data_IF_694436716506
#
_entry.id   IF_694436716506
#
_cell.length_a   1.000
_cell.length_b   1.000
_cell.length_c   1.000
_cell.angle_alpha   90.00
_cell.angle_beta   90.00
_cell.angle_gamma   90.00
#
_symmetry.space_group_name_H-M   'P 1'
#
loop_
_entity.id
_entity.type
_entity.pdbx_description
1 polymer ?
#
# COMPACT_ATOMS: atom_id res chain seq x y z
N UNK A 1 -12.48 83.12 -19.98
CA UNK A 1 -13.57 82.25 -19.07
C UNK A 1 -13.59 81.07 -19.79
N UNK A 2 -12.89 79.77 -19.42
CA UNK A 2 -13.53 78.57 -18.24
C UNK A 2 -14.66 77.55 -19.37
N UNK A 3 -14.10 76.26 -19.25
CA UNK A 3 -14.04 75.37 -18.26
C UNK A 3 -13.94 74.07 -19.61
N UNK A 4 -12.50 73.30 -19.17
CA UNK A 4 -12.73 71.92 -18.93
C UNK A 4 -12.76 70.81 -19.75
N UNK A 5 -11.88 69.26 -19.29
CA UNK A 5 -12.32 68.47 -19.66
C UNK A 5 -11.35 67.68 -20.61
N UNK A 6 -10.73 66.21 -20.19
CA UNK A 6 -10.91 65.31 -19.45
C UNK A 6 -9.09 64.94 -19.08
N UNK A 7 -8.61 64.02 -18.18
CA UNK A 7 -7.44 63.75 -17.94
C UNK A 7 -7.74 61.91 -18.41
N UNK A 8 -6.57 61.04 -19.11
CA UNK A 8 -6.66 59.53 -18.82
C UNK A 8 -5.08 59.14 -18.99
N UNK A 9 -4.82 59.00 -17.92
CA UNK A 9 -3.36 57.77 -17.44
C UNK A 9 -3.96 56.88 -17.65
N UNK A 10 -2.92 56.15 -18.41
CA UNK A 10 -3.38 54.55 -18.85
C UNK A 10 -2.03 53.26 -17.49
N UNK A 11 -2.96 52.95 -16.33
CA UNK A 11 -2.66 52.86 -15.92
C UNK A 11 -2.60 50.91 -16.34
N UNK A 12 -2.06 50.50 -16.93
CA UNK A 12 -1.54 48.67 -17.26
C UNK A 12 -1.57 48.11 -15.97
N UNK A 13 -2.76 47.56 -15.58
CA UNK A 13 -2.90 46.84 -14.98
C UNK A 13 -2.35 45.00 -14.85
N UNK A 14 -0.93 44.84 -14.81
CA UNK A 14 -0.53 43.58 -15.27
C UNK A 14 -0.90 42.76 -13.90
N UNK A 15 -2.45 42.20 -13.76
CA UNK A 15 -2.62 41.17 -13.53
C UNK A 15 -1.58 39.70 -13.82
N UNK A 16 -1.01 39.75 -12.44
CA UNK A 16 0.14 38.69 -12.61
C UNK A 16 -0.93 37.59 -12.10
N UNK A 17 -1.51 36.89 -12.92
CA UNK A 17 -2.37 35.77 -12.34
C UNK A 17 -0.91 34.27 -12.03
N UNK A 18 -0.94 34.97 -10.81
CA UNK A 18 0.19 33.66 -10.21
C UNK A 18 -1.25 32.66 -10.00
N UNK A 19 -1.49 31.14 -10.78
CA UNK A 19 -1.91 30.06 -10.94
C UNK A 19 -1.10 29.20 -9.33
N UNK A 20 -1.39 29.51 -8.47
CA UNK A 20 -0.93 28.92 -7.21
C UNK A 20 -1.91 27.28 -7.59
N UNK A 21 -1.09 26.19 -8.31
CA UNK A 21 -1.43 24.99 -7.95
C UNK A 21 -1.52 24.46 -7.09
N UNK A 22 -2.93 24.77 -6.29
CA UNK A 22 -2.82 24.29 -4.78
C UNK A 22 -3.88 22.97 -4.77
N UNK A 23 -3.57 22.17 -5.33
CA UNK A 23 -4.31 20.59 -5.91
C UNK A 23 -4.75 19.90 -4.86
N UNK A 24 -3.12 19.73 -4.03
CA UNK A 24 -3.54 18.63 -2.65
C UNK A 24 -4.22 19.20 -1.57
N UNK A 25 -4.88 20.00 -1.72
CA UNK A 25 -5.74 20.69 -0.53
C UNK A 25 -7.08 19.53 0.16
N UNK A 26 -6.94 18.51 0.17
CA UNK A 26 -7.79 17.66 0.99
C UNK A 26 -7.27 16.36 1.23
N UNK A 27 -7.05 15.87 2.19
CA UNK A 27 -7.35 14.26 2.57
C UNK A 27 -7.75 13.74 1.86
N UNK A 28 -7.88 12.61 0.59
CA UNK A 28 -8.54 12.13 0.06
C UNK A 28 -8.66 10.56 0.84
N UNK A 29 -9.72 9.53 0.92
CA UNK A 29 -9.67 8.51 1.01
C UNK A 29 -10.32 7.31 -0.12
N UNK A 30 -10.11 6.30 0.01
CA UNK A 30 -10.58 5.21 -1.15
C UNK A 30 -10.37 3.60 -1.15
N UNK A 31 -11.10 3.14 -1.10
CA UNK A 31 -11.13 1.49 -0.84
C UNK A 31 -10.02 1.07 -1.97
N UNK A 32 -9.28 0.48 -2.15
CA UNK A 32 -9.22 -1.05 -3.17
C UNK A 32 -9.37 -2.00 -3.17
N UNK A 33 -10.10 -2.71 -4.04
CA UNK A 33 -10.72 -4.26 -4.28
C UNK A 33 -10.35 -4.74 -4.92
N UNK A 34 -9.63 -5.65 -5.26
CA UNK A 34 -9.16 -6.27 -6.67
C UNK A 34 -9.33 -7.80 -6.51
N UNK A 35 -9.44 -8.81 -6.92
CA UNK A 35 -9.35 -10.36 -7.55
C UNK A 35 -8.02 -10.22 -8.08
N UNK A 36 -6.88 -11.30 -7.20
CA UNK A 36 -5.58 -11.65 -7.93
C UNK A 36 -6.00 -12.99 -8.33
N UNK A 37 -5.11 -13.01 -9.38
CA UNK A 37 -5.49 -15.05 -9.98
C UNK A 37 -3.95 -15.23 -10.81
N UNK A 38 -4.01 -16.42 -10.38
CA UNK A 38 -2.18 -17.35 -10.96
C UNK A 38 -2.76 -18.57 -11.22
N UNK A 39 -2.71 -18.98 -12.11
CA UNK A 39 -3.46 -20.40 -12.58
C UNK A 39 -4.82 -20.48 -12.16
N UNK A 40 -4.64 -21.45 -11.48
CA UNK A 40 -6.02 -21.83 -10.36
C UNK A 40 -6.27 -21.19 -9.26
N UNK A 41 -5.15 -20.26 -8.69
CA UNK A 41 -5.51 -19.86 -7.01
C UNK A 41 -5.75 -18.53 -7.49
N UNK A 42 -6.79 -17.98 -6.88
CA UNK A 42 -7.19 -16.67 -6.35
C UNK A 42 -7.31 -16.23 -5.58
N UNK A 43 -6.96 -14.70 -5.48
CA UNK A 43 -7.28 -14.18 -3.82
C UNK A 43 -7.99 -12.66 -3.85
N UNK A 44 -8.12 -12.18 -2.76
CA UNK A 44 -8.66 -10.89 -2.91
C UNK A 44 -7.68 -10.03 -2.30
N UNK A 45 -7.51 -8.96 -2.56
CA UNK A 45 -6.36 -7.76 -2.24
C UNK A 45 -7.20 -6.67 -1.96
N UNK A 46 -6.89 -5.94 -0.65
CA UNK A 46 -7.94 -5.14 -0.28
C UNK A 46 -7.76 -3.99 0.95
N UNK A 47 -7.37 -2.80 0.80
CA UNK A 47 -6.80 -2.19 1.44
C UNK A 47 -7.58 -0.41 1.43
N UNK A 48 -7.50 0.35 2.31
CA UNK A 48 -8.07 1.42 1.92
C UNK A 48 -6.56 2.57 1.94
N UNK A 49 -6.84 3.38 1.00
CA UNK A 49 -5.99 4.20 0.61
C UNK A 49 -5.93 5.79 1.25
N UNK A 50 -4.88 6.15 2.04
CA UNK A 50 -5.43 7.94 2.22
C UNK A 50 -4.55 8.70 2.20
N UNK A 51 -4.42 9.78 1.45
CA UNK A 51 -3.65 10.92 0.83
C UNK A 51 -3.71 11.89 1.35
N UNK A 52 -2.87 12.26 1.95
CA UNK A 52 -2.07 13.97 2.43
C UNK A 52 -1.25 14.23 1.31
N UNK A 53 -0.64 15.64 1.61
CA UNK A 53 0.56 16.03 1.16
C UNK A 53 2.02 15.71 1.78
N UNK A 54 2.06 15.21 2.63
CA UNK A 54 2.80 14.54 3.76
C UNK A 54 3.15 13.08 3.54
N UNK A 55 2.36 12.47 3.85
CA UNK A 55 2.52 10.65 3.45
C UNK A 55 1.26 10.77 2.91
N UNK A 56 1.35 9.20 1.94
CA UNK A 56 0.32 8.00 1.72
C UNK A 56 -0.04 6.76 2.80
N UNK A 57 -1.39 6.38 3.13
CA UNK A 57 -1.17 5.77 4.70
C UNK A 57 -2.46 4.87 3.41
N UNK A 58 -1.35 3.32 4.23
CA UNK A 58 -2.43 1.99 3.03
C UNK A 58 -2.84 1.31 4.20
N UNK A 59 -4.15 1.29 4.68
CA UNK A 59 -4.65 0.65 5.90
C UNK A 59 -4.99 -0.36 5.76
N UNK A 60 -4.68 -1.21 6.28
CA UNK A 60 -5.47 -2.94 6.13
C UNK A 60 -5.65 -3.02 7.87
N UNK A 61 -6.98 -3.65 7.38
CA UNK A 61 -8.09 -4.44 9.09
C UNK A 61 -7.94 -5.52 8.31
N UNK A 62 -7.36 -6.75 9.61
CA UNK A 62 -7.52 -8.47 9.40
C UNK A 62 -8.61 -8.36 10.77
N UNK A 63 -9.04 -9.38 10.53
CA UNK A 63 -9.95 -9.84 11.72
C UNK A 63 -9.01 -11.24 11.61
N UNK A 64 -8.62 -11.47 13.18
CA UNK A 64 -7.88 -12.70 13.30
C UNK A 64 -9.06 -14.13 13.79
N UNK A 65 -9.26 -14.59 13.49
CA UNK A 65 -10.29 -15.89 13.78
C UNK A 65 -9.35 -17.48 14.58
N UNK A 66 -9.02 -17.34 15.57
CA UNK A 66 -8.76 -18.41 16.02
C UNK A 66 -9.54 -19.29 16.08
N UNK A 67 -9.13 -20.83 16.06
CA UNK A 67 -9.96 -22.32 15.81
C UNK A 67 -9.40 -22.26 17.54
N UNK A 68 -10.92 -23.22 18.39
CA UNK A 68 -10.60 -23.52 19.37
C UNK A 68 -9.76 -23.89 20.25
N UNK A 69 -8.47 -24.74 19.34
CA UNK A 69 -7.60 -25.03 19.81
C UNK A 69 -6.17 -24.12 19.99
N UNK A 70 -6.53 -22.99 19.80
CA UNK A 70 -5.44 -21.85 19.39
C UNK A 70 -5.63 -21.21 21.53
N UNK A 71 -4.25 -21.35 21.86
CA UNK A 71 -3.60 -20.46 23.22
C UNK A 71 -3.57 -19.14 22.46
N UNK A 72 -5.10 -17.98 23.58
CA UNK A 72 -5.31 -16.82 23.17
C UNK A 72 -4.01 -15.95 23.41
N UNK A 73 -3.37 -16.20 25.23
CA UNK A 73 -2.12 -15.38 25.43
C UNK A 73 -0.93 -15.63 24.53
N UNK A 74 -0.76 -16.92 23.76
CA UNK A 74 0.23 -16.73 22.65
C UNK A 74 -0.24 -15.92 21.22
N UNK A 75 -0.89 -16.24 20.91
CA UNK A 75 -1.76 -15.62 19.79
C UNK A 75 -1.50 -13.97 20.31
N UNK A 76 -1.86 -13.53 21.51
CA UNK A 76 -1.51 -11.58 21.78
C UNK A 76 0.40 -11.47 21.68
N UNK A 77 0.63 -11.81 22.47
CA UNK A 77 2.10 -11.91 22.61
C UNK A 77 2.40 -12.13 20.25
N UNK A 78 2.04 -13.19 19.82
CA UNK A 78 1.97 -13.47 18.40
C UNK A 78 1.66 -11.79 17.80
N UNK A 79 0.85 -11.45 17.77
CA UNK A 79 0.51 -10.62 16.89
C UNK A 79 1.20 -9.18 17.07
N UNK A 80 1.76 -9.29 18.37
CA UNK A 80 3.04 -7.90 18.41
C UNK A 80 4.20 -7.78 17.57
N UNK A 81 4.74 -9.11 17.84
CA UNK A 81 5.77 -9.82 16.62
C UNK A 81 5.65 -9.86 15.13
N UNK A 82 4.30 -10.18 14.91
CA UNK A 82 3.96 -10.63 13.56
C UNK A 82 3.90 -8.86 13.16
N UNK A 83 3.30 -7.76 13.90
CA UNK A 83 3.13 -6.12 13.83
C UNK A 83 4.53 -5.93 13.43
N UNK A 84 5.71 -6.14 14.21
CA UNK A 84 7.26 -5.64 13.99
C UNK A 84 8.05 -6.25 12.70
N UNK A 85 7.30 -7.27 12.70
CA UNK A 85 7.81 -8.31 11.12
C UNK A 85 7.38 -7.43 10.05
N UNK A 86 5.96 -6.97 10.05
CA UNK A 86 4.98 -6.50 9.14
C UNK A 86 6.01 -5.00 8.74
N UNK A 87 6.18 -4.29 9.52
CA UNK A 87 6.78 -3.00 10.11
C UNK A 87 8.44 -2.93 8.85
N UNK A 88 8.74 -4.12 9.56
CA UNK A 88 10.12 -4.19 8.95
C UNK A 88 10.49 -4.09 8.09
N UNK A 89 9.22 -5.21 6.80
CA UNK A 89 9.22 -5.16 5.36
C UNK A 89 8.85 -4.13 4.86
N UNK A 90 7.73 -3.59 5.10
CA UNK A 90 6.82 -2.89 4.37
C UNK A 90 7.10 -1.59 4.76
N UNK A 91 7.32 -0.65 5.75
CA UNK A 91 7.21 0.24 5.86
C UNK A 91 8.87 0.86 5.98
N UNK A 92 9.70 0.04 5.60
CA UNK A 92 11.29 0.70 5.20
C UNK A 92 11.83 2.10 4.18
N UNK A 93 11.23 2.26 3.04
CA UNK A 93 12.19 2.20 1.69
C UNK A 93 10.36 3.11 1.07
N UNK A 94 9.33 3.01 0.81
CA UNK A 94 8.28 3.00 -0.41
C UNK A 94 8.41 4.87 -0.55
N UNK A 95 7.86 5.01 -1.78
CA UNK A 95 7.66 6.69 -2.08
C UNK A 95 7.02 6.55 -3.10
N UNK A 96 6.04 7.64 -3.03
CA UNK A 96 5.78 7.96 -4.59
C UNK A 96 6.44 9.59 -5.22
N UNK A 97 6.92 9.77 -6.46
CA UNK A 97 7.02 11.32 -6.86
C UNK A 97 6.05 11.74 -7.55
N UNK A 98 5.81 12.71 -7.10
CA UNK A 98 4.34 13.39 -7.08
C UNK A 98 4.75 14.93 -7.93
N UNK A 99 4.72 15.52 -9.10
CA UNK A 99 5.36 16.78 -9.50
C UNK A 99 6.96 17.03 -8.62
N UNK A 100 7.94 16.43 -8.41
CA UNK A 100 8.52 16.42 -8.31
C UNK A 100 9.07 16.01 -6.38
N UNK A 101 8.15 16.29 -6.11
CA UNK A 101 7.76 16.19 -4.82
C UNK A 101 8.06 14.54 -4.01
N UNK A 102 8.85 14.13 -3.26
CA UNK A 102 8.69 12.82 -2.86
C UNK A 102 8.05 12.55 -1.27
N UNK A 103 6.99 11.89 -1.57
CA UNK A 103 6.16 11.72 -0.39
C UNK A 103 5.93 10.30 0.31
N UNK A 104 6.40 9.68 1.34
CA UNK A 104 6.18 8.58 1.96
C UNK A 104 5.28 7.78 1.70
N UNK A 105 4.97 6.20 1.70
CA UNK A 105 3.71 5.52 1.73
C UNK A 105 4.37 4.43 3.01
N UNK A 106 3.34 4.84 4.05
CA UNK A 106 3.06 4.08 5.28
C UNK A 106 1.77 2.95 5.06
N UNK A 107 2.41 1.63 5.53
CA UNK A 107 1.31 0.60 5.83
C UNK A 107 0.67 0.34 7.36
N UNK A 108 -0.46 1.09 7.47
CA UNK A 108 -0.79 0.91 8.87
C UNK A 108 -1.80 -0.75 9.06
N UNK A 109 -1.13 -1.35 9.40
CA UNK A 109 -1.78 -3.04 9.48
C UNK A 109 -2.29 -2.49 11.01
N UNK A 110 -3.77 -3.06 10.81
CA UNK A 110 -4.33 -2.79 11.86
C UNK A 110 -5.00 -4.69 12.30
N UNK A 111 -4.63 -5.69 13.42
CA UNK A 111 -5.53 -6.73 13.74
C UNK A 111 -7.04 -5.88 14.60
N UNK A 112 -8.10 -6.05 14.08
CA UNK A 112 -9.62 -5.63 14.21
C UNK A 112 -10.63 -6.59 13.45
N UNK A 113 -11.51 -6.58 14.35
CA UNK A 113 -13.00 -7.65 13.93
C UNK A 113 -14.18 -6.13 13.48
N UNK A 114 -13.55 -5.17 13.71
CA UNK A 114 -14.35 -4.04 13.26
C UNK A 114 -13.93 -3.80 11.39
N UNK A 115 -15.08 -4.24 10.87
CA UNK A 115 -14.79 -3.69 8.96
C UNK A 115 -13.71 -4.26 8.64
N UNK A 116 -13.37 -5.50 8.75
CA UNK A 116 -11.94 -6.20 8.61
C UNK A 116 -12.05 -6.36 6.77
N UNK A 117 -10.79 -5.74 6.03
CA UNK A 117 -10.40 -6.10 4.75
C UNK A 117 -10.16 -7.54 4.86
N UNK A 118 -9.80 -8.22 5.59
CA UNK A 118 -9.00 -9.64 5.34
C UNK A 118 -9.64 -10.55 6.90
N UNK A 119 -10.27 -11.89 6.40
CA UNK A 119 -9.96 -12.67 7.51
C UNK A 119 -9.57 -13.85 7.67
N UNK A 120 -8.62 -13.86 8.76
CA UNK A 120 -7.96 -14.91 8.60
C UNK A 120 -8.03 -16.14 9.92
N UNK A 121 -8.17 -17.21 9.77
CA UNK A 121 -8.27 -18.13 10.25
C UNK A 121 -7.30 -18.81 11.07
N UNK A 122 -6.87 -18.58 12.79
CA UNK A 122 -5.43 -18.61 13.13
C UNK A 122 -5.75 -20.45 13.40
N UNK A 123 -5.11 -21.24 12.96
CA UNK A 123 -4.91 -22.75 13.58
C UNK A 123 -3.73 -22.95 14.87
N UNK A 124 -3.64 -23.99 15.71
CA UNK A 124 -2.44 -24.41 16.29
C UNK A 124 -1.48 -24.90 15.92
N UNK A 125 -1.51 -25.90 14.39
CA UNK A 125 -0.44 -26.22 14.35
C UNK A 125 -0.37 -26.62 12.62
N UNK A 126 0.81 -26.63 12.06
CA UNK A 126 1.31 -26.46 10.97
C UNK A 126 0.48 -26.21 9.86
N UNK A 127 0.26 -24.83 9.08
CA UNK A 127 -0.76 -25.50 7.79
C UNK A 127 -0.27 -25.00 6.79
N UNK A 128 -0.06 -25.36 5.38
CA UNK A 128 0.29 -24.66 4.39
C UNK A 128 -0.20 -23.08 4.36
N UNK A 129 0.22 -21.85 5.00
CA UNK A 129 0.21 -20.98 5.00
C UNK A 129 -0.69 -20.21 3.63
N UNK A 130 -1.74 -19.48 3.38
CA UNK A 130 -2.00 -18.58 2.71
C UNK A 130 -2.89 -17.61 3.33
N UNK A 131 -3.64 -16.56 2.92
CA UNK A 131 -4.04 -14.97 3.18
C UNK A 131 -5.21 -15.20 3.65
N UNK A 132 -6.30 -16.90 4.19
CA UNK A 132 -6.70 -16.68 4.60
C UNK A 132 -6.46 -17.54 6.00
N UNK A 133 -5.22 -18.53 5.83
CA UNK A 133 -5.36 -19.47 7.37
C UNK A 133 -3.77 -19.10 7.35
N UNK A 134 -3.30 -18.99 8.72
CA UNK A 134 -2.07 -18.91 9.41
C UNK A 134 -2.01 -19.84 10.65
N UNK A 135 -1.38 -20.34 11.23
CA UNK A 135 -1.28 -20.81 12.08
C UNK A 135 -0.25 -20.28 13.06
N UNK A 136 -0.11 -20.98 14.47
CA UNK A 136 0.29 -19.80 15.85
C UNK A 136 1.54 -19.61 15.99
N UNK A 137 2.08 -20.52 15.08
CA UNK A 137 3.78 -20.74 15.57
C UNK A 137 4.16 -20.10 13.97
N UNK A 138 3.47 -19.74 13.36
CA UNK A 138 4.04 -19.35 12.33
C UNK A 138 5.09 -18.25 12.36
N UNK A 139 6.30 -18.55 11.56
CA UNK A 139 7.54 -17.50 11.73
C UNK A 139 6.95 -15.97 10.84
N UNK A 140 7.16 -14.74 12.10
CA UNK A 140 6.58 -13.64 11.71
C UNK A 140 6.90 -12.89 10.31
N UNK A 141 7.94 -13.51 9.17
CA UNK A 141 8.16 -13.20 8.11
C UNK A 141 7.42 -13.89 6.93
N UNK A 142 6.81 -14.67 7.15
CA UNK A 142 5.76 -15.51 6.65
C UNK A 142 4.39 -14.68 6.62
N UNK A 143 4.32 -14.43 7.97
CA UNK A 143 3.12 -13.44 7.82
C UNK A 143 3.20 -12.29 6.67
N UNK A 144 4.50 -11.66 7.02
CA UNK A 144 4.66 -10.43 6.31
C UNK A 144 4.87 -10.76 5.04
N UNK A 145 5.06 -12.20 4.23
CA UNK A 145 4.77 -12.41 2.78
C UNK A 145 3.02 -12.50 2.67
N UNK A 146 2.41 -13.05 3.74
CA UNK A 146 0.82 -13.03 3.47
C UNK A 146 0.55 -11.71 2.89
N UNK A 147 1.22 -10.73 4.00
CA UNK A 147 0.76 -9.18 3.93
C UNK A 147 0.77 -8.92 2.02
N UNK A 148 1.90 -9.52 1.88
CA UNK A 148 2.24 -9.11 0.42
C UNK A 148 0.92 -9.72 -0.67
N UNK A 149 0.74 -10.46 -0.48
CA UNK A 149 -0.51 -11.28 -0.87
C UNK A 149 -1.77 -10.06 -0.76
N UNK A 150 -2.30 -9.74 0.38
CA UNK A 150 -3.10 -8.95 0.50
C UNK A 150 -3.08 -7.59 -0.02
N UNK A 151 -1.59 -7.05 -0.66
CA UNK A 151 -1.56 -5.85 -1.12
C UNK A 151 -1.64 -6.23 -2.32
N UNK A 152 -1.63 -7.13 -3.18
CA UNK A 152 -1.53 -7.63 -4.29
C UNK A 152 0.14 -8.57 -5.16
N UNK A 153 0.64 -8.46 -4.24
CA UNK A 153 1.87 -9.43 -4.98
C UNK A 153 1.50 -10.71 -5.54
N UNK A 154 2.34 -11.14 -6.08
CA UNK A 154 2.40 -12.89 -6.80
C UNK A 154 3.20 -13.08 -5.99
N UNK A 155 3.63 -14.37 -5.75
CA UNK A 155 5.11 -14.66 -4.95
C UNK A 155 5.89 -15.01 -6.35
N UNK A 156 7.42 -15.28 -5.94
CA UNK A 156 8.37 -15.20 -6.99
C UNK A 156 8.94 -16.36 -6.62
N UNK A 157 8.62 -17.39 -6.14
CA UNK A 157 9.09 -18.68 -6.34
C UNK A 157 8.44 -19.83 -7.14
N UNK A 158 8.95 -20.81 -7.61
CA UNK A 158 8.57 -22.08 -8.39
C UNK A 158 7.66 -22.69 -7.53
N UNK A 159 6.23 -23.00 -7.95
CA UNK A 159 5.62 -23.78 -7.43
C UNK A 159 4.15 -22.49 -6.99
N UNK A 160 4.66 -21.41 -6.68
CA UNK A 160 3.73 -19.77 -5.61
C UNK A 160 2.77 -19.58 -6.85
N UNK A 161 2.05 -18.64 -7.01
CA UNK A 161 0.82 -17.65 -7.32
C UNK A 161 2.20 -17.55 -7.51
N UNK A 162 2.47 -17.49 -8.93
CA UNK A 162 3.29 -16.45 -10.05
C UNK A 162 2.57 -15.88 -10.80
N UNK A 163 3.17 -14.22 -10.83
CA UNK A 163 2.32 -13.84 -12.15
C UNK A 163 2.12 -14.34 -13.55
N UNK A 164 1.02 -14.55 -14.55
CA UNK A 164 1.33 -14.47 -15.32
C UNK A 164 1.91 -13.89 -16.27
N UNK A 165 1.65 -12.73 -16.21
CA UNK A 165 1.92 -11.58 -17.54
C UNK A 165 3.27 -11.15 -17.22
N UNK A 166 4.13 -11.43 -16.24
CA UNK A 166 5.62 -11.25 -15.98
C UNK A 166 5.91 -12.14 -14.59
N UNK A 167 5.80 -13.46 -15.03
CA UNK A 167 6.70 -14.24 -13.85
C UNK A 167 7.94 -13.82 -13.44
N UNK A 168 8.23 -13.71 -12.00
CA UNK A 168 9.35 -13.19 -11.65
C UNK A 168 10.04 -14.48 -10.68
N UNK A 169 11.32 -14.51 -10.55
CA UNK A 169 11.54 -15.84 -9.88
C UNK A 169 13.03 -15.10 -8.98
N UNK A 170 12.71 -15.01 -7.73
CA UNK A 170 13.62 -14.19 -7.09
C UNK A 170 13.28 -15.19 -5.09
N UNK A 171 14.35 -15.48 -5.00
CA UNK A 171 13.78 -16.72 -3.82
C UNK A 171 14.60 -15.31 -3.01
N UNK A 172 15.49 -14.71 -2.83
CA UNK A 172 15.62 -13.50 -2.00
C UNK A 172 14.53 -12.35 -1.41
N UNK A 173 13.58 -12.46 -1.85
CA UNK A 173 12.80 -11.23 -1.99
C UNK A 173 11.42 -11.61 -0.83
N UNK A 174 10.89 -10.57 -0.60
CA UNK A 174 10.01 -11.36 0.99
C UNK A 174 8.82 -12.37 -0.06
N UNK A 175 8.81 -12.33 -0.97
CA UNK A 175 7.81 -12.48 -1.87
C UNK A 175 8.17 -14.63 -2.28
N UNK A 176 9.67 -14.43 -2.43
CA UNK A 176 10.40 -15.66 -2.54
C UNK A 176 10.25 -17.04 -1.72
N UNK A 177 11.01 -17.72 -1.60
CA UNK A 177 10.73 -19.23 -1.13
C UNK A 177 11.78 -19.31 0.36
N UNK A 178 12.52 -18.12 0.35
CA UNK A 178 13.83 -18.33 1.61
C UNK A 178 13.04 -17.73 2.75
N UNK A 179 12.97 -18.22 3.74
CA UNK A 179 12.09 -17.99 5.28
C UNK A 179 13.18 -16.74 5.51
N UNK A 180 14.43 -16.36 5.43
CA UNK A 180 15.62 -15.92 5.59
C UNK A 180 15.08 -14.33 4.92
N UNK A 181 14.92 -14.38 4.12
CA UNK A 181 14.15 -13.21 2.86
C UNK A 181 13.62 -12.26 3.80
N UNK A 182 14.06 -11.00 3.90
CA UNK A 182 12.91 -9.80 4.63
C UNK A 182 12.78 -8.26 3.20
N UNK A 183 12.98 -8.25 1.96
CA UNK A 183 13.45 -7.44 1.37
C UNK A 183 11.85 -7.16 0.52
N UNK A 184 11.23 -6.16 0.52
CA UNK A 184 9.98 -6.01 -0.11
C UNK A 184 10.67 -5.18 -1.58
N UNK A 185 10.33 -4.86 -2.39
CA UNK A 185 10.66 -4.50 -3.71
C UNK A 185 9.07 -3.65 -4.38
N UNK A 186 9.45 -2.63 -5.19
CA UNK A 186 8.16 -1.80 -5.89
C UNK A 186 7.72 -2.68 -6.56
N UNK A 187 8.05 -3.62 -6.95
CA UNK A 187 7.21 -4.81 -8.09
C UNK A 187 6.30 -5.12 -7.29
N UNK A 188 6.17 -5.81 -6.41
CA UNK A 188 5.59 -6.04 -5.09
C UNK A 188 3.76 -5.10 -4.31
N UNK A 189 4.38 -3.78 -4.93
CA UNK A 189 3.50 -2.96 -4.78
C UNK A 189 2.87 -2.22 -6.37
N UNK A 190 3.13 -3.28 -7.15
CA UNK A 190 2.22 -2.71 -9.06
C UNK A 190 0.89 -2.58 -8.62
N UNK A 191 -0.11 -3.47 -7.96
CA UNK A 191 -1.25 -3.15 -7.71
C UNK A 191 -1.95 -1.53 -7.38
N UNK A 192 -1.29 -0.78 -6.10
CA UNK A 192 -0.80 0.06 -5.24
C UNK A 192 -0.09 1.08 -6.33
N UNK A 193 0.16 1.03 -7.12
CA UNK A 193 1.17 1.30 -8.25
C UNK A 193 0.44 2.35 -9.48
N UNK A 194 -0.40 1.10 -9.75
CA UNK A 194 -1.56 0.84 -10.75
C UNK A 194 -2.64 2.27 -9.86
N UNK A 195 -2.96 2.35 -9.08
CA UNK A 195 -4.16 2.98 -8.54
C UNK A 195 -3.71 4.42 -8.40
N UNK A 196 -2.90 4.79 -7.45
CA UNK A 196 -2.31 5.65 -7.10
C UNK A 196 -1.91 6.88 -8.74
N UNK A 197 -1.86 6.01 -9.47
CA UNK A 197 -1.50 6.55 -11.36
C UNK A 197 -2.76 6.92 -11.27
N UNK A 198 -3.44 5.91 -11.63
CA UNK A 198 -4.76 6.41 -11.79
C UNK A 198 -5.75 7.20 -10.92
N UNK A 199 -5.33 7.35 -10.13
CA UNK A 199 -5.82 8.50 -9.02
C UNK A 199 -5.20 10.09 -9.37
N UNK A 200 -4.20 9.95 -9.58
CA UNK A 200 -3.32 11.52 -9.28
C UNK A 200 -3.36 12.05 -11.13
N UNK A 201 -3.53 10.23 -12.15
CA UNK A 201 -3.78 11.70 -13.30
C UNK A 201 -5.38 12.12 -13.78
N UNK A 202 -6.33 11.35 -12.86
CA UNK A 202 -7.62 11.92 -13.12
C UNK A 202 -7.76 13.10 -12.38
N UNK A 203 -7.15 13.21 -11.40
CA UNK A 203 -6.79 14.51 -11.16
C UNK A 203 -5.55 15.32 -11.43
N UNK A 204 -5.34 15.45 -12.92
CA UNK A 204 -4.85 16.09 -13.39
C UNK A 204 -3.01 16.70 -12.49
N UNK A 205 -2.82 15.48 -11.47
CA UNK A 205 -1.71 15.74 -11.14
C UNK A 205 -0.71 14.88 -11.83
N UNK A 206 0.43 15.63 -12.05
CA UNK A 206 1.41 15.04 -13.05
C UNK A 206 2.25 13.69 -12.18
N UNK A 207 2.10 12.23 -12.36
CA UNK A 207 2.56 11.61 -11.67
C UNK A 207 4.14 11.02 -12.40
N UNK A 208 5.51 10.92 -12.14
CA UNK A 208 6.63 11.19 -12.49
C UNK A 208 7.17 9.38 -12.13
N UNK A 209 6.65 8.73 -10.95
CA UNK A 209 6.82 7.37 -10.49
C UNK A 209 6.14 7.30 -9.32
N UNK A 210 5.67 6.23 -9.15
CA UNK A 210 4.70 5.76 -7.74
C UNK A 210 5.32 4.95 -7.26
N UNK A 211 6.77 4.18 -7.50
CA UNK A 211 7.37 3.22 -6.05
C UNK A 211 8.56 3.21 -6.66
N UNK A 212 9.71 3.97 -5.36
CA UNK A 212 11.09 3.83 -5.38
C UNK A 212 11.05 3.00 -3.98
N UNK A 213 12.45 2.65 -3.68
CA UNK A 213 13.66 2.29 -2.27
C UNK A 213 14.23 3.00 -2.17
N UNK A 214 14.14 4.27 -1.35
CA UNK A 214 15.17 4.79 -0.83
C UNK A 214 16.49 3.82 -0.52
N UNK A 215 17.62 4.07 -1.17
CA UNK A 215 18.70 3.48 -0.72
C UNK A 215 19.73 3.75 0.35
#
# INVERSE_FOLDING_TARGET
MQQNEVSIYYLAVMSLIIFSSSALCSDKSFQVKREMKSGNTKWTSMFDIDISKREILIHMKISLLPTPTVNRVLLEKNILSWGDAIDSVWNKYFFVIIEGEKIPIIFKIKFTHFKPHHRVVIHSAGWAPNQHNWYINMPPKVVAHEIGHMLGAYDEYRGGALSYKKPVIDTSSIMGSKLSASQAYPRHLALLEHELVNYFENNQLKVVRVTGISI
#
